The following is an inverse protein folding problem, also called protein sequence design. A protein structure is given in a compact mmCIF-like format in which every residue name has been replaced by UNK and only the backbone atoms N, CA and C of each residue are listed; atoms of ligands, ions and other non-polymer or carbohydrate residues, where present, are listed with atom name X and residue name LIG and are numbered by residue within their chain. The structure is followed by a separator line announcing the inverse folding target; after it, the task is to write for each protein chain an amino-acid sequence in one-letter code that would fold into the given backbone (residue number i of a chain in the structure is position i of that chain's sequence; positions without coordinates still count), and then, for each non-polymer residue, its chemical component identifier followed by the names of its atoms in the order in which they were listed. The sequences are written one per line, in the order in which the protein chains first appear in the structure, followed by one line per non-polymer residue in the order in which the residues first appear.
data_IF_874158778613
#
_entry.id   IF_874158778613
#
_cell.length_a   1.000
_cell.length_b   1.000
_cell.length_c   1.000
_cell.angle_alpha   90.00
_cell.angle_beta   90.00
_cell.angle_gamma   90.00
#
_symmetry.space_group_name_H-M   'P 1'
#
loop_
_entity.id
_entity.type
_entity.pdbx_description
1 polymer ?
#
# COMPACT_ATOMS: atom_id res chain seq x y z
N UNK A 1 -17.08 -12.13 -11.56
CA UNK A 1 -15.10 -12.81 -11.72
C UNK A 1 -14.82 -11.53 -13.74
N UNK A 2 -15.64 -11.03 -13.90
CA UNK A 2 -15.51 -10.10 -15.18
C UNK A 2 -14.32 -8.82 -14.54
N UNK A 3 -14.39 -8.23 -13.74
CA UNK A 3 -13.66 -7.19 -13.86
C UNK A 3 -12.25 -7.24 -13.45
N UNK A 4 -11.45 -8.67 -13.43
CA UNK A 4 -10.24 -8.81 -12.89
C UNK A 4 -9.87 -9.15 -14.13
N UNK A 5 -10.00 -9.46 -15.82
CA UNK A 5 -9.74 -9.85 -16.85
C UNK A 5 -8.67 -8.92 -17.90
N UNK A 6 -9.32 -7.70 -17.44
CA UNK A 6 -8.88 -6.46 -18.22
C UNK A 6 -7.34 -6.12 -17.60
N UNK A 7 -7.26 -6.36 -16.17
CA UNK A 7 -6.05 -6.34 -15.42
C UNK A 7 -4.84 -7.31 -15.91
N UNK A 8 -5.14 -8.46 -15.98
CA UNK A 8 -4.42 -9.40 -16.32
C UNK A 8 -3.85 -9.47 -17.68
N UNK A 9 -4.92 -8.59 -18.92
CA UNK A 9 -3.90 -7.91 -19.92
C UNK A 9 -2.90 -6.78 -19.43
N UNK A 10 -3.21 -6.06 -18.89
CA UNK A 10 -2.76 -5.05 -18.82
C UNK A 10 -0.82 -5.06 -17.87
N UNK A 11 -0.82 -5.99 -17.27
CA UNK A 11 0.46 -6.22 -16.80
C UNK A 11 1.26 -7.21 -17.01
N UNK A 12 2.68 -7.20 -18.06
CA UNK A 12 3.19 -8.23 -18.23
C UNK A 12 4.37 -8.55 -17.49
N UNK A 13 3.21 -8.39 -16.24
CA UNK A 13 4.44 -9.54 -14.65
C UNK A 13 3.59 -10.73 -14.81
N UNK A 14 4.26 -12.14 -14.41
CA UNK A 14 3.84 -13.71 -14.33
C UNK A 14 2.37 -13.94 -13.23
N UNK A 15 2.14 -12.63 -12.68
CA UNK A 15 1.42 -12.62 -11.14
C UNK A 15 0.85 -11.32 -10.61
N UNK A 16 -0.58 -11.22 -11.05
CA UNK A 16 -1.35 -10.22 -10.56
C UNK A 16 -1.88 -10.35 -9.27
N UNK A 17 -1.61 -9.35 -8.33
CA UNK A 17 -2.07 -9.25 -7.15
C UNK A 17 -3.45 -8.36 -7.53
N UNK A 18 -4.47 -8.57 -6.93
CA UNK A 18 -5.78 -7.70 -6.83
C UNK A 18 -6.54 -8.20 -5.48
N UNK A 19 -7.06 -7.03 -5.01
CA UNK A 19 -6.79 -6.76 -3.81
C UNK A 19 -7.80 -5.48 -3.37
N UNK A 20 -8.52 -4.99 -2.04
CA UNK A 20 -8.46 -3.87 -1.75
C UNK A 20 -7.19 -2.51 -1.77
N UNK A 21 -7.33 -1.39 -2.32
CA UNK A 21 -6.67 -0.90 -2.17
C UNK A 21 -5.76 -0.39 -0.84
N UNK A 22 -6.47 -0.74 0.35
CA UNK A 22 -5.61 -0.20 1.66
C UNK A 22 -4.54 -1.83 1.68
N UNK A 23 -5.05 -2.68 1.42
CA UNK A 23 -3.90 -4.39 1.32
C UNK A 23 -2.87 -3.98 0.40
N UNK A 24 -3.03 -3.11 -0.65
CA UNK A 24 -2.60 -3.78 -2.25
C UNK A 24 -0.34 -3.26 -1.89
N UNK A 25 -0.84 -2.33 -1.19
CA UNK A 25 0.98 -1.65 -0.81
C UNK A 25 1.25 -2.41 -0.01
N UNK A 26 1.31 -3.49 1.04
CA UNK A 26 1.33 -4.35 2.05
C UNK A 26 1.60 -5.74 1.39
N UNK A 27 0.64 -5.96 0.59
CA UNK A 27 0.95 -7.10 -0.39
C UNK A 27 1.78 -7.09 -1.44
N UNK A 28 2.31 -6.15 -2.19
CA UNK A 28 3.16 -6.01 -2.54
C UNK A 28 5.17 -5.74 -2.57
N UNK A 29 4.61 -4.99 -0.95
CA UNK A 29 5.73 -5.04 0.08
C UNK A 29 6.47 -6.47 0.55
N UNK A 30 5.35 -7.09 0.53
CA UNK A 30 5.86 -8.57 0.99
C UNK A 30 6.26 -9.40 -0.50
N UNK A 31 5.37 -9.09 -1.56
CA UNK A 31 5.96 -9.97 -2.77
C UNK A 31 7.43 -9.47 -2.82
N UNK A 32 7.72 -7.84 -2.72
CA UNK A 32 9.77 -7.47 -2.85
C UNK A 32 10.15 -7.81 -1.88
N UNK A 33 9.61 -8.39 -0.79
CA UNK A 33 10.73 -8.73 0.26
C UNK A 33 10.50 -10.50 -0.16
N UNK A 34 10.16 -11.31 -0.34
CA UNK A 34 10.30 -12.32 -1.01
C UNK A 34 10.68 -12.36 -2.81
N UNK A 35 10.92 -11.59 -3.25
CA UNK A 35 11.82 -11.48 -4.67
C UNK A 35 11.01 -11.95 -5.72
N UNK A 36 9.80 -11.49 -5.36
CA UNK A 36 8.42 -12.54 -6.76
C UNK A 36 7.80 -10.75 -7.52
N UNK A 37 8.79 -10.89 -8.72
CA UNK A 37 8.18 -10.37 -9.57
C UNK A 37 6.20 -10.61 -9.67
N UNK A 38 5.66 -9.29 -9.14
CA UNK A 38 4.23 -8.57 -9.32
C UNK A 38 3.71 -7.44 -10.15
N UNK A 39 2.63 -7.78 -10.21
CA UNK A 39 1.58 -6.08 -10.60
C UNK A 39 0.82 -6.43 -9.56
N UNK A 40 0.30 -5.17 -8.86
CA UNK A 40 -1.25 -4.63 -8.15
C UNK A 40 -2.49 -4.37 -8.64
N UNK A 41 -3.34 -4.47 -8.65
CA UNK A 41 -4.59 -3.86 -8.46
C UNK A 41 -5.44 -3.79 -7.27
N UNK A 42 -5.35 -2.45 -7.02
CA UNK A 42 -6.27 -1.95 -5.53
C UNK A 42 -7.92 -1.74 -6.26
N UNK A 43 -8.77 -2.40 -5.71
CA UNK A 43 -10.24 -2.27 -5.86
C UNK A 43 -10.69 -0.98 -5.13
N UNK A 44 -11.27 0.06 -5.87
CA UNK A 44 -11.66 1.27 -5.05
C UNK A 44 -12.46 0.76 -4.26
N UNK A 45 -12.19 1.37 -3.00
CA UNK A 45 -13.31 1.33 -1.34
C UNK A 45 -13.51 2.02 -1.09
N UNK A 46 -14.92 2.47 -0.18
CA UNK A 46 -15.46 3.76 -0.05
C UNK A 46 -14.56 4.23 1.07
N UNK A 47 -14.51 5.98 0.91
CA UNK A 47 -13.57 6.92 1.49
C UNK A 47 -13.40 6.82 2.58
N UNK A 48 -14.89 6.21 3.31
CA UNK A 48 -15.27 6.33 4.60
C UNK A 48 -14.00 4.86 5.52
N UNK A 49 -14.24 3.99 4.53
CA UNK A 49 -12.95 2.62 5.18
C UNK A 49 -11.87 3.17 5.09
N UNK A 50 -11.34 3.80 3.68
CA UNK A 50 -9.92 4.15 3.36
C UNK A 50 -8.93 5.10 4.42
N UNK A 51 -9.87 6.12 5.05
CA UNK A 51 -9.24 6.51 6.03
C UNK A 51 -8.89 5.87 7.27
N UNK A 52 -10.28 4.95 7.68
CA UNK A 52 -9.87 4.25 8.96
C UNK A 52 -8.64 3.29 8.65
N UNK A 53 -8.35 2.66 7.81
CA UNK A 53 -7.49 1.58 7.32
C UNK A 53 -6.08 2.15 6.97
N UNK A 54 -5.89 3.69 6.70
CA UNK A 54 -5.07 4.13 6.43
C UNK A 54 -4.51 4.26 7.86
N UNK A 55 -5.07 5.17 8.83
CA UNK A 55 -4.85 5.29 9.43
C UNK A 55 -4.01 4.23 10.71
N UNK A 56 -5.02 3.17 10.84
CA UNK A 56 -4.47 1.83 11.19
C UNK A 56 -3.08 1.41 10.40
N UNK A 57 -3.43 1.19 9.39
CA UNK A 57 -1.90 1.04 8.71
C UNK A 57 -0.35 1.92 9.15
N UNK A 58 -0.64 3.33 9.28
CA UNK A 58 -0.31 4.40 9.47
C UNK A 58 0.23 3.81 11.61
N UNK A 59 -0.46 3.89 12.27
CA UNK A 59 -0.46 3.63 13.41
C UNK A 59 0.96 2.10 13.43
N UNK A 60 0.44 1.18 12.75
CA UNK A 60 1.04 -0.09 12.64
C UNK A 60 2.60 0.14 12.16
N UNK A 61 2.73 0.87 11.25
CA UNK A 61 4.23 1.15 10.93
C UNK A 61 4.86 2.16 11.78
N UNK A 62 3.93 3.04 12.75
CA UNK A 62 4.57 3.82 13.57
C UNK A 62 5.34 3.22 14.78
N UNK A 63 4.64 2.54 15.47
CA UNK A 63 4.83 1.52 16.30
C UNK A 63 5.93 0.36 15.82
N UNK A 64 6.22 -0.48 14.55
CA UNK A 64 7.72 -0.74 13.92
C UNK A 64 8.85 -0.20 13.81
N UNK A 65 8.50 1.36 13.18
CA UNK A 65 9.55 2.38 12.89
C UNK A 65 9.90 3.76 13.47
N UNK A 66 9.96 3.56 14.72
CA UNK A 66 9.77 4.75 15.33
C UNK A 66 10.98 5.95 15.17
N UNK A 67 12.44 5.70 14.32
CA UNK A 67 13.61 6.51 13.85
C UNK A 67 12.91 7.03 12.87
N UNK A 68 11.72 6.32 11.82
CA UNK A 68 10.98 7.19 10.49
C UNK A 68 10.34 7.96 10.70
N UNK A 69 9.66 7.32 11.82
CA UNK A 69 8.89 8.39 12.21
C UNK A 69 9.28 9.75 12.61
N UNK A 70 10.20 9.85 13.47
CA UNK A 70 10.87 10.93 14.31
C UNK A 70 11.32 11.74 12.70
N UNK A 71 12.22 11.20 12.06
CA UNK A 71 12.84 11.90 10.83
C UNK A 71 11.09 12.56 9.97
N UNK A 72 10.36 11.77 10.45
CA UNK A 72 9.61 12.48 9.71
C UNK A 72 8.82 13.68 10.41
N UNK A 73 8.41 13.31 11.35
CA UNK A 73 7.99 15.06 12.30
C UNK A 73 9.08 15.96 12.05
N UNK A 74 10.59 15.37 12.20
CA UNK A 74 11.44 16.63 11.92
C UNK A 74 11.19 17.60 10.28
N UNK A 75 11.07 16.51 9.21
CA UNK A 75 10.97 17.12 8.15
C UNK A 75 9.50 18.35 8.56
N UNK A 76 8.13 18.12 8.73
CA UNK A 76 7.15 18.32 8.81
C UNK A 76 7.51 19.60 9.71
N UNK A 77 7.89 19.49 10.49
CA UNK A 77 8.14 21.10 11.29
C UNK A 77 9.46 22.47 10.75
N UNK A 78 10.21 21.85 10.34
CA UNK A 78 11.19 22.40 9.31
C UNK A 78 10.27 23.06 8.26
N UNK A 79 8.97 21.82 7.98
CA UNK A 79 8.63 22.71 6.32
C UNK A 79 7.50 23.42 6.68
N UNK A 80 6.63 23.66 8.05
CA UNK A 80 5.77 24.40 8.44
C UNK A 80 6.64 25.50 9.56
N UNK A 81 7.76 25.38 9.47
CA UNK A 81 8.48 27.04 10.06
C UNK A 81 9.12 27.82 8.99
#
# INVERSE_FOLDING_TARGET
MQYSKRYIKLYPNPVVIITSEFHLLRALRLAQRHRIQTSGYGAPSPIQFRAKSLIHDYCGLLFQYPMTWLIFSIIIIILQL
#
